data_IF_855784533210
#
_entry.id   IF_855784533210
#
_cell.length_a   1.000
_cell.length_b   1.000
_cell.length_c   1.000
_cell.angle_alpha   90.00
_cell.angle_beta   90.00
_cell.angle_gamma   90.00
#
_symmetry.space_group_name_H-M   'P 1'
#
loop_
_entity.id
_entity.type
_entity.pdbx_description
1 polymer ?
#
# COMPACT_ATOMS: atom_id res chain seq x y z
N UNK A 1 -5.38 1.94 -14.21
CA UNK A 1 -6.48 1.88 -13.42
C UNK A 1 -5.92 0.75 -12.39
N UNK A 2 -6.31 1.52 -11.21
CA UNK A 2 -5.61 0.59 -9.48
C UNK A 2 -7.30 -0.20 -9.17
N UNK A 3 -6.18 -1.14 -8.39
CA UNK A 3 -7.77 -2.00 -8.00
C UNK A 3 -7.61 -2.30 -6.61
N UNK A 4 -6.31 -1.94 -6.20
CA UNK A 4 -5.95 -2.13 -4.37
C UNK A 4 -6.46 -0.90 -4.05
N UNK A 5 -7.18 -0.66 -2.33
CA UNK A 5 -7.48 0.42 -1.71
C UNK A 5 -7.39 0.37 -0.12
N UNK A 6 -6.91 1.27 0.40
CA UNK A 6 -7.72 1.38 1.52
C UNK A 6 -8.23 2.14 1.99
N UNK A 7 -9.31 2.44 2.60
CA UNK A 7 -10.23 3.11 3.29
C UNK A 7 -10.08 3.65 4.49
N UNK A 8 -9.87 4.81 4.74
CA UNK A 8 -10.07 5.14 6.41
C UNK A 8 -11.09 6.95 6.87
N UNK A 9 -11.37 6.49 7.86
CA UNK A 9 -12.53 6.44 8.64
C UNK A 9 -12.09 8.35 8.59
N UNK A 10 -12.96 9.44 8.70
CA UNK A 10 -12.52 11.11 9.15
C UNK A 10 -11.68 10.98 10.41
N UNK A 11 -11.29 11.89 10.24
CA UNK A 11 -10.58 11.79 11.49
C UNK A 11 -8.74 11.30 11.66
N UNK A 12 -8.85 10.25 10.47
CA UNK A 12 -7.02 9.34 10.15
C UNK A 12 -6.34 10.97 9.50
N UNK A 13 -5.50 10.55 9.70
CA UNK A 13 -4.50 11.27 8.87
C UNK A 13 -3.24 10.72 8.12
N UNK A 14 -3.93 10.38 6.35
CA UNK A 14 -2.45 9.51 6.42
C UNK A 14 -0.95 10.27 5.97
N UNK A 15 -0.12 10.22 6.77
CA UNK A 15 1.15 10.82 6.57
C UNK A 15 1.92 10.35 5.23
N UNK A 16 1.55 8.87 4.91
CA UNK A 16 2.59 8.06 3.84
C UNK A 16 1.50 7.47 3.28
N UNK A 17 1.74 7.44 1.42
CA UNK A 17 1.44 6.47 0.76
C UNK A 17 2.25 5.87 -0.03
N UNK A 18 2.37 4.55 0.07
CA UNK A 18 3.23 3.80 -1.06
C UNK A 18 3.13 2.64 -1.52
N UNK A 19 3.46 1.91 -2.61
CA UNK A 19 3.33 0.70 -3.43
C UNK A 19 4.55 0.37 -2.98
N UNK A 20 4.52 -1.28 -2.35
CA UNK A 20 6.01 -1.98 -2.38
C UNK A 20 6.60 -2.47 -3.56
N UNK A 21 7.55 -2.37 -4.13
CA UNK A 21 7.71 -3.23 -5.81
C UNK A 21 8.70 -4.22 -5.98
N UNK A 22 8.96 -4.60 -4.55
CA UNK A 22 10.39 -5.22 -4.03
C UNK A 22 10.10 -6.50 -4.88
N UNK A 23 11.54 -6.95 -5.59
CA UNK A 23 11.68 -8.14 -6.14
C UNK A 23 12.66 -9.06 -5.36
N UNK A 24 12.13 -10.45 -4.99
CA UNK A 24 12.97 -10.67 -4.11
C UNK A 24 13.51 -12.09 -5.14
N UNK A 25 14.89 -12.13 -5.78
CA UNK A 25 15.36 -13.37 -6.48
C UNK A 25 14.68 -13.61 -7.91
N UNK A 26 14.56 -12.26 -8.15
CA UNK A 26 14.06 -12.30 -9.29
C UNK A 26 12.27 -13.03 -9.63
N UNK A 27 11.33 -12.84 -8.18
CA UNK A 27 10.01 -14.10 -8.15
C UNK A 27 9.37 -12.22 -7.60
N UNK A 28 8.48 -12.46 -8.14
CA UNK A 28 7.46 -11.35 -7.33
C UNK A 28 6.57 -12.09 -6.24
N UNK A 29 6.30 -11.93 -5.04
CA UNK A 29 6.31 -12.32 -3.75
C UNK A 29 4.43 -12.25 -4.40
N UNK A 30 3.73 -12.00 -5.14
CA UNK A 30 2.12 -12.00 -5.07
C UNK A 30 2.23 -12.17 -6.41
N UNK A 31 0.67 -11.99 -7.06
CA UNK A 31 0.56 -11.36 -8.43
C UNK A 31 0.41 -9.97 -8.18
N UNK A 32 -0.19 -9.47 -6.87
CA UNK A 32 -0.68 -7.95 -6.56
C UNK A 32 0.56 -7.35 -5.54
N UNK A 33 0.72 -5.85 -6.06
CA UNK A 33 2.03 -5.25 -5.16
C UNK A 33 0.97 -4.78 -3.42
N UNK A 34 1.61 -4.77 -2.49
CA UNK A 34 1.20 -4.44 -1.11
C UNK A 34 0.99 -2.88 -1.50
N UNK A 35 0.01 -2.31 -1.24
CA UNK A 35 -0.38 -1.22 -1.05
C UNK A 35 -0.13 -0.82 0.88
N UNK A 36 0.45 0.37 0.93
CA UNK A 36 1.10 0.44 2.36
C UNK A 36 0.70 2.17 2.75
N UNK A 37 0.22 2.61 3.63
CA UNK A 37 -0.14 3.90 4.26
C UNK A 37 0.66 3.88 5.77
N UNK A 38 1.42 5.11 5.98
CA UNK A 38 1.82 5.32 7.36
C UNK A 38 0.89 6.68 8.23
N UNK A 39 -0.08 6.18 8.84
CA UNK A 39 -1.33 7.00 9.45
C UNK A 39 -0.95 6.94 10.57
N UNK A 40 -1.92 8.27 11.15
CA UNK A 40 -2.49 8.53 12.68
C UNK A 40 -3.86 9.33 12.92
N UNK A 41 -3.89 9.06 14.07
CA UNK A 41 -5.75 9.68 14.36
C UNK A 41 -5.46 11.23 15.11
#
# INVERSE_FOLDING_TARGET
DRIDYIFVSKGIQVNKYGVLNDIQYGHFPSDHYPVMINAEF
#
